data_IF_818376306752
#
_entry.id   IF_818376306752
#
_cell.length_a   1.000
_cell.length_b   1.000
_cell.length_c   1.000
_cell.angle_alpha   90.00
_cell.angle_beta   90.00
_cell.angle_gamma   90.00
#
_symmetry.space_group_name_H-M   'P 1'
#
loop_
_entity.id
_entity.type
_entity.pdbx_description
1 polymer ?
#
# COMPACT_ATOMS: atom_id res chain seq x y z
N UNK A 1 -14.49 -4.11 -15.28
CA UNK A 1 -13.92 -2.99 -16.32
C UNK A 1 -12.63 -3.32 -17.03
N UNK A 2 -12.16 -2.46 -18.22
CA UNK A 2 -11.22 -2.97 -19.11
C UNK A 2 -10.54 -1.38 -18.75
N UNK A 3 -9.65 -1.01 -17.83
CA UNK A 3 -9.37 0.25 -17.74
C UNK A 3 -10.07 0.28 -16.60
N UNK A 4 -9.53 1.39 -15.35
CA UNK A 4 -10.01 2.12 -14.28
C UNK A 4 -9.56 3.61 -14.63
N UNK A 5 -10.38 4.49 -13.32
CA UNK A 5 -9.90 5.60 -13.15
C UNK A 5 -9.30 6.02 -12.05
N UNK A 6 -7.65 6.60 -11.81
CA UNK A 6 -7.28 7.06 -11.28
C UNK A 6 -7.39 8.27 -10.76
N UNK A 7 -7.42 8.90 -9.36
CA UNK A 7 -7.06 10.42 -8.42
C UNK A 7 -5.66 10.97 -9.12
N UNK A 8 -4.92 10.25 -9.39
CA UNK A 8 -3.84 11.16 -10.04
C UNK A 8 -3.60 11.86 -11.58
N UNK A 9 -5.02 11.10 -12.22
CA UNK A 9 -5.06 11.33 -13.56
C UNK A 9 -6.05 12.77 -13.31
N UNK A 10 -6.14 13.27 -12.15
CA UNK A 10 -7.34 14.82 -12.15
C UNK A 10 -8.29 14.31 -12.05
N UNK A 11 -8.59 12.91 -11.69
CA UNK A 11 -10.69 13.20 -11.51
C UNK A 11 -10.55 13.10 -9.88
N UNK A 12 -11.64 13.59 -9.64
CA UNK A 12 -12.17 13.46 -8.62
C UNK A 12 -12.43 11.81 -7.46
N UNK A 13 -12.11 11.99 -6.34
CA UNK A 13 -12.18 10.75 -6.00
C UNK A 13 -13.49 10.18 -5.96
N UNK A 14 -14.42 10.87 -6.10
CA UNK A 14 -16.32 10.24 -5.97
C UNK A 14 -16.29 9.85 -7.38
N UNK A 15 -15.71 10.77 -8.86
CA UNK A 15 -15.56 10.18 -10.09
C UNK A 15 -15.01 8.51 -10.39
N UNK A 16 -13.86 8.48 -9.70
CA UNK A 16 -13.27 7.48 -9.75
C UNK A 16 -13.98 6.17 -9.29
N UNK A 17 -14.75 6.18 -8.33
CA UNK A 17 -15.54 5.18 -7.53
C UNK A 17 -17.02 5.13 -8.17
N UNK A 18 -17.59 6.21 -9.09
CA UNK A 18 -18.30 6.47 -9.40
C UNK A 18 -19.38 5.23 -10.35
N UNK A 19 -17.93 4.32 -11.26
CA UNK A 19 -18.71 3.11 -11.80
C UNK A 19 -19.64 1.90 -10.82
N UNK A 20 -19.19 1.82 -9.41
CA UNK A 20 -19.42 1.15 -8.41
C UNK A 20 -21.08 1.11 -8.19
N UNK A 21 -21.32 1.94 -7.86
CA UNK A 21 -23.14 2.77 -7.87
C UNK A 21 -23.62 2.35 -8.70
N UNK A 22 -23.33 2.02 -10.54
CA UNK A 22 -23.83 1.90 -11.92
C UNK A 22 -24.01 -0.03 -11.74
N UNK A 23 -22.53 -0.22 -11.16
CA UNK A 23 -22.82 -2.04 -10.96
C UNK A 23 -23.95 -1.94 -9.53
N UNK A 24 -23.79 -1.26 -8.52
CA UNK A 24 -25.01 -1.46 -7.00
C UNK A 24 -26.46 -1.62 -7.96
N UNK A 25 -26.94 -0.62 -8.95
CA UNK A 25 -28.40 -0.39 -9.92
C UNK A 25 -28.31 -1.47 -10.81
N UNK A 26 -27.05 -2.40 -11.32
CA UNK A 26 -27.07 -3.28 -12.57
C UNK A 26 -27.36 -4.68 -11.54
N UNK A 27 -27.68 -4.76 -10.26
CA UNK A 27 -27.91 -5.85 -9.60
C UNK A 27 -26.27 -6.68 -9.08
N UNK A 28 -25.21 -5.85 -9.05
CA UNK A 28 -23.91 -6.84 -8.95
C UNK A 28 -24.04 -7.21 -7.46
N UNK A 29 -23.68 -8.03 -6.68
CA UNK A 29 -23.25 -8.96 -5.34
C UNK A 29 -22.01 -8.97 -4.79
N UNK A 30 -20.94 -9.14 -5.84
CA UNK A 30 -19.63 -9.34 -5.58
C UNK A 30 -18.49 -8.07 -6.51
N UNK A 31 -17.90 -7.85 -5.61
CA UNK A 31 -16.52 -6.33 -6.65
C UNK A 31 -15.23 -7.36 -6.20
N UNK A 32 -14.59 -8.14 -7.71
CA UNK A 32 -13.45 -8.41 -7.60
C UNK A 32 -12.42 -7.34 -7.78
N UNK A 33 -12.07 -6.47 -6.66
CA UNK A 33 -10.89 -5.37 -7.25
C UNK A 33 -9.48 -6.12 -7.59
N UNK A 34 -8.59 -5.96 -8.82
CA UNK A 34 -7.20 -6.33 -8.61
C UNK A 34 -6.76 -5.01 -8.88
N UNK A 35 -5.29 -5.05 -8.42
CA UNK A 35 -4.27 -3.93 -9.04
C UNK A 35 -3.12 -4.38 -9.03
N UNK A 36 -1.88 -3.16 -9.81
CA UNK A 36 -0.22 -3.70 -9.22
C UNK A 36 -0.14 -2.75 -8.13
N UNK A 37 0.68 -3.49 -7.62
CA UNK A 37 1.06 -3.05 -5.83
C UNK A 37 2.86 -3.15 -5.68
N UNK A 38 3.43 -2.12 -5.11
CA UNK A 38 4.87 -1.80 -4.62
C UNK A 38 4.55 -3.04 -3.09
N UNK A 39 5.78 -3.84 -3.23
CA UNK A 39 5.94 -5.04 -2.28
C UNK A 39 6.89 -4.03 -0.87
N UNK A 40 5.63 -3.72 0.06
CA UNK A 40 6.44 -3.07 1.33
C UNK A 40 6.90 -4.27 2.37
N UNK A 41 6.11 -5.83 2.35
CA UNK A 41 6.54 -6.73 3.33
C UNK A 41 7.89 -7.15 2.64
N UNK A 42 8.80 -7.12 3.28
CA UNK A 42 10.27 -7.91 3.07
C UNK A 42 10.37 -9.62 2.57
N UNK A 43 9.13 -9.94 2.92
CA UNK A 43 8.97 -11.55 2.52
C UNK A 43 7.90 -11.45 1.00
N UNK A 44 7.80 -10.63 0.62
CA UNK A 44 6.86 -10.51 -0.42
C UNK A 44 7.84 -10.72 -1.72
N UNK A 45 7.53 -11.57 -3.01
CA UNK A 45 8.28 -11.58 -3.96
C UNK A 45 7.91 -10.66 -5.44
N UNK A 46 8.65 -10.33 -6.00
CA UNK A 46 7.78 -10.61 -7.65
C UNK A 46 6.71 -11.29 -8.15
N UNK A 47 5.84 -11.27 -8.36
CA UNK A 47 4.76 -12.09 -8.97
C UNK A 47 3.98 -13.02 -8.01
N UNK A 48 4.15 -12.46 -6.46
CA UNK A 48 3.32 -12.82 -5.72
C UNK A 48 1.73 -12.00 -5.80
N UNK A 49 0.38 -12.86 -5.61
CA UNK A 49 -0.50 -12.35 -5.58
C UNK A 49 -0.83 -12.37 -3.92
N UNK A 50 -0.91 -10.87 -3.53
CA UNK A 50 -1.67 -10.34 -2.27
C UNK A 50 -2.86 -10.18 -2.08
N UNK A 51 -3.66 -11.60 -1.27
CA UNK A 51 -5.43 -10.90 -1.35
C UNK A 51 -5.46 -9.90 -0.34
N UNK A 52 -5.86 -8.98 -0.39
CA UNK A 52 -6.43 -7.81 0.34
C UNK A 52 -7.18 -7.75 1.77
N UNK A 53 -6.83 -8.19 2.60
CA UNK A 53 -7.23 -8.29 4.17
C UNK A 53 -7.98 -7.38 5.01
N UNK A 54 -7.03 -6.01 4.55
CA UNK A 54 -7.29 -4.83 5.49
C UNK A 54 -6.74 -3.82 4.26
N UNK A 55 -7.19 -2.62 4.70
CA UNK A 55 -6.11 -0.87 3.79
C UNK A 55 -5.82 0.00 4.80
N UNK A 56 -5.08 0.61 4.64
CA UNK A 56 -4.60 2.36 5.10
C UNK A 56 -4.96 3.50 4.19
N UNK A 57 -6.41 3.51 4.39
CA UNK A 57 -6.69 4.62 3.79
C UNK A 57 -5.78 6.21 3.60
N UNK A 58 -4.98 6.39 3.31
CA UNK A 58 -3.69 8.02 3.71
C UNK A 58 -4.85 9.12 3.10
N UNK A 59 -4.98 8.77 1.60
CA UNK A 59 -5.91 10.24 1.10
C UNK A 59 -7.23 10.42 2.77
N UNK A 60 -8.14 9.31 2.38
CA UNK A 60 -9.60 9.59 3.17
C UNK A 60 -8.47 10.00 4.75
N UNK A 61 -8.07 9.43 5.32
CA UNK A 61 -7.35 10.64 6.63
C UNK A 61 -7.31 11.83 6.43
N UNK A 62 -7.08 12.06 5.45
CA UNK A 62 -6.91 13.76 5.39
C UNK A 62 -8.18 13.85 4.53
N UNK A 63 -9.40 13.54 4.50
CA UNK A 63 -10.46 13.90 4.12
C UNK A 63 -10.73 13.78 2.93
N UNK A 64 -9.53 13.28 2.15
CA UNK A 64 -10.11 13.30 0.32
C UNK A 64 -10.76 11.60 -0.02
N UNK A 65 -12.07 11.41 0.85
CA UNK A 65 -12.70 10.35 0.91
C UNK A 65 -13.80 10.25 0.35
N UNK A 66 -14.09 9.02 -0.81
CA UNK A 66 -15.62 9.15 -1.80
C UNK A 66 -16.80 9.40 -1.07
N UNK A 67 -16.65 9.21 -0.06
CA UNK A 67 -18.51 9.67 1.14
C UNK A 67 -18.40 11.07 1.25
N UNK A 68 -17.85 11.73 1.64
CA UNK A 68 -17.29 12.90 1.86
C UNK A 68 -18.58 13.83 1.07
N UNK A 69 -19.59 14.09 1.73
CA UNK A 69 -20.69 14.83 1.09
C UNK A 69 -22.03 14.73 1.96
N UNK A 70 -22.90 15.32 0.97
CA UNK A 70 -24.37 14.36 1.38
C UNK A 70 -24.39 12.79 1.48
N UNK A 71 -25.09 12.33 2.15
CA UNK A 71 -25.63 11.26 2.06
C UNK A 71 -26.64 10.67 1.46
N UNK A 72 -26.58 9.54 0.74
CA UNK A 72 -28.14 9.21 -0.06
C UNK A 72 -28.29 7.86 1.03
N UNK A 73 -28.99 7.88 1.86
CA UNK A 73 -29.64 6.72 2.71
C UNK A 73 -30.60 5.36 2.07
N UNK A 74 -30.76 5.43 0.43
CA UNK A 74 -31.00 4.37 -0.22
C UNK A 74 -30.08 3.63 -0.47
N UNK A 75 -28.49 4.12 -0.47
CA UNK A 75 -27.65 3.10 -0.94
C UNK A 75 -26.77 2.99 0.04
N UNK A 76 -27.01 3.34 1.21
CA UNK A 76 -26.22 2.79 2.49
C UNK A 76 -26.20 4.03 3.80
N UNK A 77 -25.65 3.42 4.91
CA UNK A 77 -25.61 4.27 6.08
C UNK A 77 -24.99 5.53 5.91
N UNK A 78 -25.03 6.53 6.83
CA UNK A 78 -24.49 7.54 6.55
C UNK A 78 -22.66 7.23 7.21
N UNK A 79 -22.75 6.30 7.86
CA UNK A 79 -21.51 6.18 8.54
C UNK A 79 -21.36 4.55 8.91
N UNK A 80 -20.73 3.94 7.24
CA UNK A 80 -20.30 2.51 7.49
C UNK A 80 -19.33 2.11 7.96
N UNK A 81 -19.28 0.63 8.76
CA UNK A 81 -18.17 0.38 9.79
C UNK A 81 -17.23 -0.24 8.39
N UNK A 82 -15.98 -0.21 8.47
CA UNK A 82 -14.84 -0.68 7.97
C UNK A 82 -14.23 -1.53 8.09
N UNK A 83 -14.45 -2.05 9.10
CA UNK A 83 -13.84 -3.46 9.81
C UNK A 83 -13.94 -5.00 8.87
N UNK A 84 -15.39 -4.63 7.89
CA UNK A 84 -15.49 -5.76 7.07
C UNK A 84 -15.43 -5.21 5.84
N UNK A 85 -14.89 -4.39 4.92
CA UNK A 85 -14.58 -4.40 4.15
C UNK A 85 -14.19 -5.35 2.60
N UNK A 86 -13.62 -5.90 3.14
CA UNK A 86 -12.96 -7.47 2.68
C UNK A 86 -13.87 -8.23 2.42
N UNK A 87 -14.76 -9.42 2.20
CA UNK A 87 -15.57 -10.79 2.64
C UNK A 87 -14.24 -11.60 2.35
N UNK A 88 -14.46 -11.70 4.25
CA UNK A 88 -13.38 -13.37 4.70
C UNK A 88 -14.06 -14.57 4.05
N UNK A 89 -14.78 -14.87 3.29
CA UNK A 89 -15.42 -16.20 2.33
C UNK A 89 -14.67 -15.71 1.69
N UNK A 90 -14.67 -15.20 0.50
CA UNK A 90 -14.05 -14.91 -0.35
C UNK A 90 -12.76 -14.60 -0.59
N UNK A 91 -11.92 -14.40 0.42
CA UNK A 91 -10.65 -14.33 0.72
C UNK A 91 -10.45 -15.82 1.03
N UNK A 92 -11.08 -16.77 2.00
CA UNK A 92 -10.31 -17.98 1.95
C UNK A 92 -11.07 -18.69 0.59
N UNK A 93 -11.94 -18.80 0.00
CA UNK A 93 -12.33 -19.05 -1.94
C UNK A 93 -10.33 -18.74 -2.12
N UNK A 94 -10.57 -17.69 -2.35
CA UNK A 94 -8.81 -17.06 -3.10
C UNK A 94 -7.55 -18.18 -2.50
N UNK A 95 -7.55 -18.19 -1.36
CA UNK A 95 -6.34 -19.20 -1.16
C UNK A 95 -6.70 -20.77 -1.45
N UNK A 96 -8.38 -20.86 -1.19
CA UNK A 96 -8.12 -22.23 -1.50
C UNK A 96 -8.05 -22.73 -3.24
N UNK A 97 -8.37 -21.87 -3.65
CA UNK A 97 -8.83 -21.81 -5.54
C UNK A 97 -6.93 -21.87 -5.47
N UNK A 98 -5.71 -20.92 -4.99
CA UNK A 98 -4.77 -20.62 -5.06
C UNK A 98 -4.07 -22.22 -4.58
N UNK A 99 -4.41 -22.78 -3.51
CA UNK A 99 -3.86 -23.84 -3.44
C UNK A 99 -4.16 -25.19 -4.67
N UNK A 100 -5.52 -25.41 -5.02
CA UNK A 100 -5.72 -26.18 -6.11
C UNK A 100 -5.14 -25.41 -7.55
N UNK A 101 -4.51 -24.72 -7.76
CA UNK A 101 -4.11 -24.34 -8.74
C UNK A 101 -2.50 -24.65 -8.24
N UNK A 102 -1.84 -24.96 -7.16
CA UNK A 102 -0.51 -25.32 -7.47
C UNK A 102 0.13 -23.69 -7.14
N UNK A 103 -0.34 -23.09 -6.89
CA UNK A 103 0.28 -21.50 -6.69
C UNK A 103 -0.04 -20.95 -5.23
N UNK A 104 0.42 -21.68 -4.09
CA UNK A 104 0.09 -21.53 -2.76
C UNK A 104 1.45 -20.78 -1.85
N UNK A 105 2.38 -20.74 -2.70
CA UNK A 105 3.84 -20.16 -2.65
C UNK A 105 3.96 -19.23 -2.83
N UNK A 106 3.06 -18.95 -3.67
CA UNK A 106 2.96 -17.47 -4.33
C UNK A 106 1.87 -16.33 -3.67
N UNK A 107 0.86 -17.43 -3.27
CA UNK A 107 -0.26 -16.61 -1.90
C UNK A 107 0.16 -15.74 -0.99
N UNK A 108 -0.26 -14.56 -0.97
CA UNK A 108 0.36 -13.91 0.53
C UNK A 108 -1.43 -12.85 0.91
N UNK A 109 -1.09 -12.60 2.14
CA UNK A 109 -1.95 -12.01 2.44
C UNK A 109 -1.38 -10.84 3.33
N UNK A 110 -2.29 -9.15 3.21
CA UNK A 110 -1.38 -8.29 4.21
C UNK A 110 -2.65 -7.10 3.46
N UNK A 111 -2.14 -5.92 4.44
CA UNK A 111 -2.75 -4.79 4.41
C UNK A 111 -2.40 -4.25 3.57
N UNK A 112 -3.13 -3.34 2.01
CA UNK A 112 -3.19 -2.45 1.19
C UNK A 112 -2.95 -1.16 1.63
N UNK A 113 -1.63 -0.26 1.58
CA UNK A 113 -1.93 1.00 1.67
C UNK A 113 -2.32 1.85 0.18
N UNK A 114 -3.58 2.83 0.81
CA UNK A 114 -3.69 3.56 -0.76
C UNK A 114 -3.00 4.95 -0.31
N UNK A 115 -1.84 5.11 -1.63
CA UNK A 115 -1.38 6.72 -1.90
C UNK A 115 -2.07 7.53 -2.58
N UNK A 116 -1.83 8.97 -2.91
CA UNK A 116 -2.74 9.49 -4.51
C UNK A 116 -1.60 9.37 -5.64
N UNK A 117 -0.37 9.19 -5.18
CA UNK A 117 0.43 9.12 -6.69
C UNK A 117 0.43 10.61 -7.20
N UNK A 118 0.82 10.48 -8.47
CA UNK A 118 1.55 9.39 -9.53
C UNK A 118 2.87 9.11 -9.01
N UNK A 119 3.69 9.62 -8.20
CA UNK A 119 5.29 9.26 -7.84
C UNK A 119 5.21 8.53 -7.13
N UNK A 120 5.95 7.28 -7.51
CA UNK A 120 6.38 5.99 -6.87
C UNK A 120 6.59 6.82 -5.21
N UNK A 121 6.57 6.03 -3.51
CA UNK A 121 7.16 6.35 -2.72
C UNK A 121 8.92 6.22 -3.13
N UNK A 122 9.04 7.44 -1.50
CA UNK A 122 10.76 7.67 -1.56
C UNK A 122 10.25 6.49 0.07
N UNK A 123 11.80 5.99 -0.42
CA UNK A 123 12.61 5.27 0.89
C UNK A 123 11.82 5.98 2.24
N UNK A 124 11.49 7.00 2.84
CA UNK A 124 11.23 7.33 4.02
C UNK A 124 9.45 6.80 3.96
N UNK A 125 8.99 7.13 3.01
CA UNK A 125 7.54 6.85 2.73
C UNK A 125 7.52 5.17 3.16
N UNK A 126 8.37 4.81 2.42
CA UNK A 126 7.92 3.60 1.89
C UNK A 126 7.86 2.35 3.26
N UNK A 127 9.38 3.15 4.38
CA UNK A 127 9.44 2.98 6.03
C UNK A 127 8.58 3.21 6.86
N UNK A 128 7.97 4.68 6.84
CA UNK A 128 6.46 4.96 7.32
C UNK A 128 5.47 4.22 7.03
N UNK A 129 5.14 3.51 5.92
CA UNK A 129 3.64 3.03 5.66
C UNK A 129 4.01 1.14 5.99
N UNK A 130 5.58 0.64 6.17
CA UNK A 130 5.50 -0.53 6.04
C UNK A 130 5.75 -0.74 7.84
N UNK A 131 6.29 0.11 8.76
CA UNK A 131 6.16 0.33 10.21
C UNK A 131 4.64 0.61 10.55
N UNK A 132 3.49 1.23 9.49
CA UNK A 132 2.41 1.53 10.11
C UNK A 132 1.49 0.08 10.10
N UNK A 133 2.22 -0.59 9.51
CA UNK A 133 1.47 -1.75 8.83
C UNK A 133 1.01 -1.91 7.85
N UNK A 134 1.75 -1.65 6.86
CA UNK A 134 1.33 -1.88 5.59
C UNK A 134 1.97 -2.73 4.73
N UNK A 135 1.56 -3.82 4.15
CA UNK A 135 2.41 -4.55 3.61
C UNK A 135 2.85 -4.43 1.97
N UNK A 136 2.09 -3.67 1.47
CA UNK A 136 1.49 -3.47 -0.55
C UNK A 136 1.50 -2.02 -0.57
N UNK A 137 2.06 -1.51 -1.47
CA UNK A 137 1.30 -0.40 -1.98
C UNK A 137 0.48 0.13 -3.11
N UNK A 138 -0.39 0.72 -3.22
CA UNK A 138 -0.32 1.38 -4.67
C UNK A 138 -1.38 2.57 -4.27
N UNK A 139 -1.74 2.89 -5.39
CA UNK A 139 -2.79 4.28 -6.02
C UNK A 139 -4.00 4.50 -6.72
N UNK A 140 -4.77 2.95 -6.36
CA UNK A 140 -5.78 2.66 -6.79
C UNK A 140 -7.03 2.01 -5.58
N UNK A 141 -8.13 1.07 -5.87
CA UNK A 141 -8.81 0.17 -5.43
C UNK A 141 -9.46 0.23 -4.18
N UNK A 142 -8.58 1.37 -3.15
CA UNK A 142 -9.71 1.73 -1.44
C UNK A 142 -11.17 2.52 -2.04
N UNK A 143 -10.73 3.56 -2.84
CA UNK A 143 -11.99 4.36 -3.33
C UNK A 143 -12.84 3.44 -3.98
N UNK A 144 -12.82 2.33 -4.62
CA UNK A 144 -13.91 1.63 -5.39
C UNK A 144 -14.44 0.34 -4.27
N UNK A 145 -13.37 0.15 -3.56
CA UNK A 145 -13.92 -0.85 -1.98
C UNK A 145 -14.83 -0.18 -1.32
N UNK A 146 -14.24 1.23 -0.54
CA UNK A 146 -15.17 1.62 0.02
C UNK A 146 -16.81 2.13 -0.16
N UNK A 147 -16.90 2.32 -1.45
CA UNK A 147 -17.94 2.75 -2.11
C UNK A 147 -19.09 1.18 -2.44
N UNK A 148 -18.56 0.13 -3.25
CA UNK A 148 -19.15 -0.96 -2.84
C UNK A 148 -19.58 -1.43 -1.27
N UNK A 149 -18.29 -1.24 -0.22
CA UNK A 149 -19.16 -1.72 0.71
C UNK A 149 -20.55 -0.77 1.51
N UNK A 150 -20.23 0.54 1.17
CA UNK A 150 -21.59 1.50 1.48
C UNK A 150 -22.66 0.85 0.61
N UNK A 151 -21.85 0.49 -0.62
CA UNK A 151 -23.74 0.11 -0.81
C UNK A 151 -24.36 -1.53 -1.18
N UNK A 152 -23.26 -1.96 0.13
CA UNK A 152 -23.53 -3.45 0.60
C UNK A 152 -23.24 -4.46 -0.74
N UNK A 153 -21.95 -4.28 -1.20
CA UNK A 153 -21.71 -5.28 -2.44
C UNK A 153 -20.26 -5.83 -1.40
N UNK A 154 -20.17 -7.17 -1.72
CA UNK A 154 -19.17 -8.10 -1.26
C UNK A 154 -17.86 -7.72 -1.96
N UNK A 155 -16.46 -7.57 -1.04
CA UNK A 155 -15.12 -7.16 -2.01
C UNK A 155 -14.40 -8.59 -1.63
N UNK A 156 -13.96 -8.73 -2.60
CA UNK A 156 -12.48 -9.40 -2.90
C UNK A 156 -11.45 -8.71 -3.41
N UNK A 157 -10.20 -8.03 -2.89
CA UNK A 157 -9.24 -7.31 -3.52
C UNK A 157 -8.18 -8.43 -3.83
N UNK A 158 -7.88 -8.17 -4.81
CA UNK A 158 -6.46 -9.08 -5.23
C UNK A 158 -4.99 -8.30 -5.82
N UNK A 159 -3.85 -7.78 -5.01
CA UNK A 159 -2.60 -7.12 -5.26
C UNK A 159 -1.89 -8.55 -6.10
N UNK A 160 -1.11 -7.94 -7.04
CA UNK A 160 -0.13 -8.21 -7.37
C UNK A 160 1.40 -7.47 -7.34
N UNK A 161 2.03 -7.96 -6.78
CA UNK A 161 3.43 -7.61 -6.58
C UNK A 161 4.07 -7.34 -7.33
N UNK A 162 4.49 -6.48 -8.33
CA UNK A 162 4.81 -5.82 -9.50
C UNK A 162 6.68 -5.10 -9.12
N UNK A 163 6.73 -4.89 -7.63
CA UNK A 163 8.14 -4.58 -7.61
C UNK A 163 8.47 -4.71 -6.17
N UNK A 164 9.13 -4.58 -5.75
CA UNK A 164 9.94 -4.24 -3.89
C UNK A 164 9.91 -3.22 -3.92
N UNK A 165 8.88 -2.50 -3.18
CA UNK A 165 9.69 -1.23 -2.57
C UNK A 165 10.83 -1.01 -2.17
N UNK A 166 11.39 0.28 -2.20
CA UNK A 166 13.10 0.66 -2.13
C UNK A 166 13.05 1.33 -0.66
N UNK A 167 13.57 0.22 0.31
CA UNK A 167 13.54 0.77 1.63
C UNK A 167 15.33 1.46 1.75
N UNK A 168 16.21 1.45 1.03
CA UNK A 168 17.12 2.39 1.43
C UNK A 168 17.28 3.31 0.34
N UNK A 169 17.64 4.78 0.76
CA UNK A 169 17.62 5.75 0.15
C UNK A 169 18.84 5.85 -0.41
N UNK A 170 20.24 5.30 -0.37
CA UNK A 170 21.33 4.73 -0.92
C UNK A 170 20.92 3.63 -2.78
N UNK A 171 20.39 3.07 -2.65
CA UNK A 171 19.32 2.04 -3.18
C UNK A 171 19.48 2.75 -4.57
N UNK A 172 20.23 2.42 -5.30
CA UNK A 172 20.04 2.93 -6.93
C UNK A 172 19.15 2.68 -8.06
N UNK A 173 18.80 1.51 -7.50
CA UNK A 173 17.36 0.85 -8.69
C UNK A 173 16.40 2.09 -8.17
N UNK A 174 15.41 2.01 -9.33
CA UNK A 174 14.34 2.96 -9.44
C UNK A 174 12.93 2.41 -9.60
N UNK A 175 12.01 2.41 -9.31
CA UNK A 175 10.59 1.74 -9.58
C UNK A 175 10.41 2.43 -11.22
N UNK A 176 9.70 1.79 -12.25
CA UNK A 176 9.51 2.17 -13.58
C UNK A 176 8.21 1.71 -13.82
N UNK A 177 7.84 2.09 -14.57
CA UNK A 177 6.07 1.85 -14.80
C UNK A 177 6.62 0.44 -16.21
N UNK A 178 7.63 0.02 -16.28
CA UNK A 178 8.53 -1.06 -17.63
C UNK A 178 8.41 -1.97 -16.91
N UNK A 179 8.62 -1.98 -15.34
CA UNK A 179 9.07 -3.21 -14.91
C UNK A 179 7.46 -3.65 -14.14
N UNK A 180 6.92 -2.82 -13.94
CA UNK A 180 5.85 -3.04 -13.55
C UNK A 180 4.83 -4.32 -14.18
N UNK A 181 5.18 -3.67 -15.84
CA UNK A 181 4.44 -4.01 -17.12
C UNK A 181 5.47 -5.73 -17.21
N UNK A 182 6.54 -5.62 -17.25
CA UNK A 182 7.35 -7.15 -17.06
C UNK A 182 7.19 -8.16 -16.07
N UNK A 183 6.25 -7.54 -14.65
CA UNK A 183 6.25 -8.53 -13.62
C UNK A 183 4.90 -9.16 -14.13
N UNK A 184 3.97 -8.78 -14.71
CA UNK A 184 2.43 -8.81 -15.46
C UNK A 184 2.47 -9.90 -16.33
N UNK A 185 4.03 -10.10 -17.08
CA UNK A 185 4.15 -11.10 -18.28
C UNK A 185 3.95 -12.50 -17.88
N UNK A 186 3.51 -13.29 -19.01
CA UNK A 186 3.58 -14.89 -19.17
C UNK A 186 2.74 -15.60 -18.18
N UNK A 187 3.33 -16.10 -17.26
CA UNK A 187 2.71 -17.28 -16.58
C UNK A 187 1.67 -16.51 -15.10
N UNK A 188 2.79 -15.20 -14.86
CA UNK A 188 1.62 -14.17 -13.61
C UNK A 188 0.30 -13.79 -14.16
N UNK A 189 0.47 -13.84 -15.68
CA UNK A 189 -1.09 -13.10 -16.13
C UNK A 189 -2.26 -14.13 -16.29
N UNK A 190 -1.30 -15.80 -16.70
CA UNK A 190 -2.57 -16.72 -16.55
C UNK A 190 -2.97 -17.27 -15.22
N UNK A 191 -1.64 -17.45 -14.53
CA UNK A 191 -2.22 -17.72 -12.75
C UNK A 191 -3.04 -16.63 -12.68
N UNK A 192 -2.89 -14.86 -12.63
CA UNK A 192 -4.07 -14.50 -12.01
C UNK A 192 -5.24 -14.50 -12.87
N UNK A 193 -5.35 -14.95 -13.90
CA UNK A 193 -6.59 -14.99 -14.73
C UNK A 193 -7.65 -16.34 -14.10
N UNK A 194 -6.57 -17.19 -14.29
CA UNK A 194 -7.10 -18.40 -13.24
C UNK A 194 -7.41 -18.79 -12.32
N UNK A 195 -6.89 -17.41 -11.14
CA UNK A 195 -6.91 -17.05 -9.74
C UNK A 195 -8.49 -16.51 -9.65
N UNK A 196 -8.59 -15.78 -10.54
CA UNK A 196 -9.86 -14.76 -10.73
C UNK A 196 -10.77 -15.48 -11.08
N UNK A 197 -10.54 -16.22 -12.06
CA UNK A 197 -11.70 -17.19 -12.43
C UNK A 197 -12.20 -17.73 -12.02
N UNK A 198 -11.65 -18.85 -11.16
CA UNK A 198 -12.10 -20.44 -10.82
C UNK A 198 -12.36 -19.35 -9.12
N UNK A 199 -12.32 -18.72 -8.57
CA UNK A 199 -12.44 -17.75 -7.48
C UNK A 199 -14.04 -17.32 -7.62
N UNK A 200 -14.18 -16.72 -8.96
CA UNK A 200 -15.19 -16.34 -8.64
C UNK A 200 -16.47 -17.18 -9.20
N UNK A 201 -16.06 -18.84 -9.96
CA UNK A 201 -16.60 -19.94 -10.08
C UNK A 201 -17.02 -20.79 -8.74
N UNK A 202 -16.33 -20.94 -7.73
CA UNK A 202 -15.90 -21.11 -6.84
C UNK A 202 -17.49 -20.29 -5.97
N UNK A 203 -17.86 -18.68 -6.18
CA UNK A 203 -18.41 -18.36 -5.44
C UNK A 203 -20.16 -18.89 -5.44
N UNK A 204 -20.64 -19.34 -4.71
CA UNK A 204 -22.03 -19.67 -5.01
C UNK A 204 -23.00 -18.93 -4.22
N UNK A 205 -23.39 -17.25 -4.64
CA UNK A 205 -24.75 -16.32 -4.26
C UNK A 205 -25.48 -16.98 -2.93
N UNK A 206 -25.89 -18.41 -3.47
CA UNK A 206 -27.57 -18.85 -2.84
C UNK A 206 -27.19 -19.39 -1.49
N UNK A 207 -25.68 -19.77 -1.08
CA UNK A 207 -25.32 -20.07 0.11
C UNK A 207 -24.91 -19.01 0.95
N UNK A 208 -25.65 -17.88 0.37
CA UNK A 208 -25.37 -16.57 1.63
C UNK A 208 -26.36 -15.68 2.37
N UNK A 209 -27.90 -16.93 2.44
CA UNK A 209 -28.60 -16.58 3.34
C UNK A 209 -29.07 -17.20 4.29
N UNK A 210 -29.53 -16.84 5.70
CA UNK A 210 -29.38 -17.54 6.63
C UNK A 210 -28.88 -18.92 7.44
N UNK A 211 -27.49 -18.91 7.56
CA UNK A 211 -27.13 -20.12 8.30
C UNK A 211 -25.74 -20.09 9.16
N UNK A 212 -25.79 -19.95 10.82
CA UNK A 212 -24.49 -19.90 12.02
C UNK A 212 -23.08 -18.94 11.24
N UNK A 213 -23.56 -17.82 12.24
CA UNK A 213 -22.50 -17.01 12.83
C UNK A 213 -20.72 -18.10 12.85
N UNK A 214 -20.97 -18.95 12.16
CA UNK A 214 -19.07 -19.43 12.18
C UNK A 214 -18.68 -19.00 10.87
N UNK A 215 -18.35 -17.81 11.00
CA UNK A 215 -17.14 -16.94 9.84
C UNK A 215 -16.14 -17.73 9.51
N UNK A 216 -15.96 -18.23 8.50
CA UNK A 216 -14.17 -18.99 8.17
C UNK A 216 -13.39 -18.11 8.80
N UNK A 217 -12.50 -18.69 9.33
CA UNK A 217 -11.07 -18.06 10.39
C UNK A 217 -10.58 -17.37 9.41
N UNK A 218 -10.34 -15.89 9.38
CA UNK A 218 -9.65 -15.27 8.34
C UNK A 218 -8.29 -15.90 8.28
N UNK A 219 -7.94 -15.77 7.13
CA UNK A 219 -6.57 -15.98 6.92
C UNK A 219 -5.60 -15.39 7.72
N UNK A 220 -4.51 -15.39 8.40
CA UNK A 220 -3.75 -15.08 9.56
C UNK A 220 -2.63 -14.20 8.43
N UNK A 221 -2.24 -12.88 8.45
CA UNK A 221 -1.04 -12.98 7.69
C UNK A 221 -0.06 -13.24 8.84
N UNK A 222 1.10 -13.56 7.64
CA UNK A 222 2.64 -13.92 8.16
C UNK A 222 2.92 -12.96 9.68
N UNK A 223 3.87 -14.04 10.53
CA UNK A 223 4.15 -13.04 11.95
C UNK A 223 5.12 -11.77 11.16
N UNK A 224 5.28 -10.30 11.52
CA UNK A 224 5.59 -9.52 10.78
C UNK A 224 7.26 -9.50 11.59
N UNK A 225 7.70 -9.00 11.14
CA UNK A 225 8.88 -8.83 11.69
C UNK A 225 9.37 -7.98 13.00
N UNK A 226 9.52 -8.30 13.96
CA UNK A 226 9.32 -8.19 15.45
C UNK A 226 10.05 -6.98 15.48
N UNK A 227 9.57 -6.30 16.78
CA UNK A 227 10.19 -4.95 17.15
C UNK A 227 11.47 -5.28 17.33
N UNK A 228 12.14 -6.04 17.66
CA UNK A 228 13.88 -6.05 17.60
C UNK A 228 14.21 -6.23 15.97
N UNK A 229 13.52 -7.09 15.39
CA UNK A 229 13.98 -6.69 13.95
C UNK A 229 13.86 -5.72 13.62
N UNK A 230 12.28 -4.42 13.36
CA UNK A 230 12.16 -3.35 13.73
C UNK A 230 13.35 -2.18 13.84
N UNK A 231 14.12 -2.77 15.39
CA UNK A 231 15.05 -2.21 16.10
C UNK A 231 16.46 -1.95 15.07
N UNK A 232 16.56 -3.57 14.76
CA UNK A 232 18.36 -3.59 14.08
C UNK A 232 18.44 -2.77 13.04
N UNK A 233 17.11 -2.86 12.22
CA UNK A 233 16.96 -2.21 10.75
C UNK A 233 17.34 -0.66 11.02
N UNK A 234 16.63 -0.05 12.03
CA UNK A 234 16.68 1.36 12.66
C UNK A 234 18.41 1.58 13.51
N UNK A 235 19.11 0.72 14.26
CA UNK A 235 20.12 0.70 14.45
C UNK A 235 21.26 0.76 13.84
N UNK A 236 21.53 -0.40 12.81
CA UNK A 236 21.71 -0.53 11.47
C UNK A 236 22.27 1.27 10.59
N UNK A 237 21.01 1.88 10.68
CA UNK A 237 20.72 3.30 9.98
C UNK A 237 21.33 4.53 11.11
N UNK A 238 21.36 4.91 12.29
CA UNK A 238 21.89 5.50 13.51
C UNK A 238 23.25 5.17 13.29
N UNK A 239 24.00 4.00 13.34
CA UNK A 239 25.44 3.35 13.03
C UNK A 239 25.46 4.22 11.70
N UNK A 240 25.30 4.28 10.86
CA UNK A 240 25.26 4.52 9.38
C UNK A 240 25.41 6.37 9.53
N UNK A 241 24.37 6.82 10.11
CA UNK A 241 24.52 8.36 10.03
C UNK A 241 25.17 8.70 11.35
N UNK A 242 25.85 8.01 12.11
CA UNK A 242 26.62 8.17 12.86
C UNK A 242 28.30 8.33 12.76
N UNK A 243 28.57 7.71 11.18
CA UNK A 243 29.92 7.58 10.44
C UNK A 243 29.66 8.73 9.99
N UNK A 244 28.21 9.36 9.05
CA UNK A 244 28.19 10.46 8.44
C UNK A 244 28.42 11.57 9.06
N UNK A 245 27.79 11.52 10.18
CA UNK A 245 27.48 12.82 11.17
C UNK A 245 28.86 13.23 11.57
N UNK A 246 29.78 12.23 11.83
CA UNK A 246 31.35 11.86 12.61
C UNK A 246 32.10 12.74 11.26
N UNK A 247 31.88 12.57 10.10
CA UNK A 247 32.71 13.44 8.78
C UNK A 247 32.19 14.86 9.09
N UNK A 248 30.48 15.32 8.49
CA UNK A 248 30.37 16.47 8.80
C UNK A 248 31.11 17.18 10.16
N UNK A 249 31.08 16.75 11.30
CA UNK A 249 31.45 17.43 12.45
C UNK A 249 32.86 17.74 12.30
N UNK A 250 33.59 16.51 11.72
CA UNK A 250 35.53 17.41 11.26
C UNK A 250 35.17 18.43 10.03
N UNK A 251 35.00 18.19 9.22
CA UNK A 251 34.07 19.24 8.40
C UNK A 251 34.23 20.54 8.54
N UNK A 252 32.86 20.80 9.61
CA UNK A 252 32.34 21.76 10.21
C UNK A 252 33.27 22.74 11.03
N UNK A 253 33.97 21.74 11.41
CA UNK A 253 35.44 22.30 12.72
C UNK A 253 36.50 23.05 12.19
N UNK A 254 36.62 22.45 10.76
CA UNK A 254 38.25 23.01 9.89
C UNK A 254 37.32 23.99 9.19
N UNK A 255 35.97 24.09 8.41
CA UNK A 255 35.78 25.68 8.70
C UNK A 255 35.57 26.81 9.40
N UNK A 256 34.91 26.50 10.26
CA UNK A 256 35.01 27.27 11.55
C UNK A 256 36.51 27.63 11.94
N UNK A 257 37.28 26.53 12.10
CA UNK A 257 38.95 26.89 12.61
C UNK A 257 39.52 27.93 11.50
N UNK A 258 39.39 27.83 10.28
CA UNK A 258 39.94 28.73 9.46
C UNK A 258 38.87 29.84 9.24
N UNK A 259 37.97 29.98 9.70
CA UNK A 259 37.20 31.53 9.90
C UNK A 259 37.26 32.05 10.41
N UNK A 260 37.41 31.68 12.31
CA UNK A 260 38.16 32.02 13.03
C UNK A 260 39.78 32.49 12.97
N UNK A 261 40.75 32.00 12.41
CA UNK A 261 42.03 32.42 11.93
C UNK A 261 41.94 33.50 11.06
N UNK A 262 41.17 33.60 9.90
CA UNK A 262 41.44 34.60 9.36
C UNK A 262 40.34 35.84 9.67
N UNK A 263 39.72 36.05 10.84
CA UNK A 263 39.49 37.10 11.57
C UNK A 263 40.22 37.73 12.79
N UNK A 264 41.07 36.31 13.06
CA UNK A 264 42.46 37.00 13.61
C UNK A 264 43.38 37.58 13.44
N UNK A 265 44.10 37.67 12.16
CA UNK A 265 44.47 38.33 11.41
C UNK A 265 44.16 39.79 10.73
N UNK A 266 42.80 40.25 11.07
CA UNK A 266 41.93 41.28 10.49
C UNK A 266 41.80 42.35 11.40
N UNK A 267 42.47 41.92 12.97
CA UNK A 267 42.04 43.12 13.53
C UNK A 267 42.99 44.23 13.63
N UNK A 268 42.61 45.33 13.68
CA UNK A 268 43.65 46.60 13.29
C UNK A 268 44.47 47.18 14.96
N UNK A 269 45.28 46.89 14.62
CA UNK A 269 46.03 47.98 16.40
C UNK A 269 45.34 48.96 16.42
N UNK A 270 45.16 49.58 17.67
CA UNK A 270 44.47 51.07 18.13
C UNK A 270 45.59 51.34 18.51
N UNK A 271 46.06 52.75 18.35
CA UNK A 271 47.35 53.36 18.62
C UNK A 271 47.33 54.07 20.20
N UNK A 272 48.02 53.35 20.82
CA UNK A 272 47.67 54.42 22.54
C UNK A 272 48.15 55.56 22.54
N UNK A 273 47.18 56.13 22.98
CA UNK A 273 47.07 57.39 23.35
C UNK A 273 48.21 57.83 24.10
N UNK A 274 49.23 58.42 24.59
CA UNK A 274 50.31 59.01 25.59
C UNK A 274 49.58 60.58 25.48
#
# INVERSE_FOLDING_TARGET
>A
MRGRFHTYEGYDIRKTSLPILVFKFLGVKLLVVTNAAGGLNPSFEVGDFMVIRDHLNIPGLAGKHPLVGKNDEKLGPRFPSTSDNYDTDMQAIAFKVGSDLGITSKMRIGTYCFVSGPTYESAAEVMFLYNNGGDAVGMSTVPETVVAHYCGIKVLGVSLITNKSIVDPDDKNVATHDEVLAAVQGETEENMLKLISKTIEAYNPAGAGEGDDAKAPAPVPPPRASAAQRLKILEKRVTALSYTVGVLAIGLLASVGAAYAAAKHMAPTCPKKK
#
